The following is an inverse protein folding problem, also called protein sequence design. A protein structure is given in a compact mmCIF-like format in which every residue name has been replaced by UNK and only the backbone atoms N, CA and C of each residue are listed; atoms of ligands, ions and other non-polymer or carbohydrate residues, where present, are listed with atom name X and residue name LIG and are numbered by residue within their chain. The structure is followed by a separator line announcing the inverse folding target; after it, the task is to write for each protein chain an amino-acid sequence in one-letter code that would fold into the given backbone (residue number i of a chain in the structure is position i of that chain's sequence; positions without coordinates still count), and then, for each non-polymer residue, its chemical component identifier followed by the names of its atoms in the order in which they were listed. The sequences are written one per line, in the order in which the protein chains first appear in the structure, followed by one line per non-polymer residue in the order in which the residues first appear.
data_IF_398768881974
#
_entry.id   IF_398768881974
#
_cell.length_a   1.000
_cell.length_b   1.000
_cell.length_c   1.000
_cell.angle_alpha   90.00
_cell.angle_beta   90.00
_cell.angle_gamma   90.00
#
_symmetry.space_group_name_H-M   'P 1'
#
loop_
_entity.id
_entity.type
_entity.pdbx_description
1 polymer ?
#
# COMPACT_ATOMS: atom_id res chain seq x y z
N UNK A 1 17.32 -36.89 7.83
CA UNK A 1 16.50 -36.78 6.40
C UNK A 1 15.36 -35.63 6.31
N UNK A 2 14.92 -35.73 7.24
CA UNK A 2 13.73 -34.38 7.49
C UNK A 2 14.78 -33.09 7.54
N UNK A 3 15.95 -33.12 8.36
CA UNK A 3 16.52 -31.68 8.59
C UNK A 3 17.46 -31.15 7.38
N UNK A 4 17.23 -31.63 5.86
CA UNK A 4 17.55 -31.11 4.84
C UNK A 4 16.51 -30.64 4.19
N UNK A 5 15.56 -31.53 4.13
CA UNK A 5 14.01 -30.48 3.25
C UNK A 5 13.58 -29.81 4.27
N UNK A 6 13.75 -29.74 5.30
CA UNK A 6 13.11 -28.13 5.78
C UNK A 6 13.85 -26.90 5.54
N UNK A 7 15.22 -27.12 5.78
CA UNK A 7 16.33 -26.33 5.12
C UNK A 7 16.12 -25.72 3.99
N UNK A 8 16.29 -26.52 3.03
CA UNK A 8 15.76 -26.02 1.43
C UNK A 8 14.45 -25.32 1.53
N UNK A 9 13.53 -26.04 2.24
CA UNK A 9 11.95 -24.99 2.53
C UNK A 9 12.33 -23.75 2.57
N UNK A 10 12.71 -23.48 3.69
CA UNK A 10 13.60 -22.51 4.75
C UNK A 10 14.07 -21.42 3.28
N UNK A 11 15.05 -21.82 2.80
CA UNK A 11 15.59 -21.05 2.02
C UNK A 11 14.73 -21.11 0.74
N UNK A 12 14.08 -21.29 0.22
CA UNK A 12 13.19 -21.14 -0.64
C UNK A 12 11.94 -19.87 -0.59
N UNK A 13 11.22 -20.38 0.86
CA UNK A 13 10.74 -19.12 1.02
C UNK A 13 11.42 -17.86 1.63
N UNK A 14 12.56 -17.64 1.80
CA UNK A 14 13.36 -17.16 2.03
C UNK A 14 14.37 -15.79 0.73
N UNK A 15 14.08 -16.77 -0.07
CA UNK A 15 14.38 -16.52 -1.29
C UNK A 15 13.21 -15.75 -1.75
N UNK A 16 11.89 -16.10 -2.18
CA UNK A 16 10.61 -15.47 -2.11
C UNK A 16 10.32 -14.62 -1.62
N UNK A 17 10.74 -14.59 -0.21
CA UNK A 17 10.26 -12.98 0.52
C UNK A 17 11.07 -12.22 0.45
N UNK A 18 12.36 -12.62 -0.20
CA UNK A 18 13.21 -11.22 -0.79
C UNK A 18 13.23 -10.89 -2.03
N UNK A 19 12.65 -11.50 -3.07
CA UNK A 19 12.75 -11.40 -4.30
C UNK A 19 11.24 -10.61 -4.63
N UNK A 20 10.17 -11.22 -3.78
CA UNK A 20 8.80 -10.41 -4.18
C UNK A 20 8.16 -9.36 -2.98
N UNK A 21 8.39 -10.03 -2.02
CA UNK A 21 7.88 -9.63 -0.47
C UNK A 21 8.30 -8.49 -0.05
N UNK A 22 9.44 -8.20 -0.06
CA UNK A 22 10.43 -7.23 0.47
C UNK A 22 10.51 -5.83 -0.40
N UNK A 23 10.24 -6.22 -1.79
CA UNK A 23 10.46 -5.64 -2.86
C UNK A 23 8.54 -4.57 -3.26
N UNK A 24 7.75 -5.48 -2.99
CA UNK A 24 6.33 -5.18 -2.95
C UNK A 24 6.23 -4.32 -1.74
N UNK A 25 6.71 -4.48 -0.36
CA UNK A 25 6.39 -3.59 0.92
C UNK A 25 7.12 -2.26 0.42
N UNK A 26 8.38 -2.02 -0.18
CA UNK A 26 9.25 -0.90 -0.60
C UNK A 26 7.86 -0.14 -1.57
N UNK A 27 7.26 -0.91 -2.90
CA UNK A 27 6.15 -0.24 -3.77
C UNK A 27 5.40 0.05 -2.86
N UNK A 28 5.03 -0.57 -2.26
CA UNK A 28 3.71 0.35 -1.58
C UNK A 28 3.73 1.51 -0.38
N UNK A 29 5.41 1.13 0.31
CA UNK A 29 5.85 2.40 1.08
C UNK A 29 5.16 3.95 -0.20
N UNK A 30 6.26 3.58 -1.15
CA UNK A 30 6.90 4.74 -2.23
C UNK A 30 5.18 5.14 -2.91
N UNK A 31 3.86 4.10 -3.16
CA UNK A 31 2.74 4.24 -3.32
C UNK A 31 1.99 5.68 -2.07
N UNK A 32 2.16 5.16 -0.89
CA UNK A 32 1.64 5.92 0.16
C UNK A 32 2.29 7.44 -0.11
N UNK A 33 3.72 7.72 0.12
CA UNK A 33 4.32 8.61 -0.08
C UNK A 33 3.86 9.74 -1.03
N UNK A 34 4.01 9.09 -2.40
CA UNK A 34 3.54 9.75 -3.85
C UNK A 34 1.98 10.14 -3.57
N UNK A 35 1.24 9.52 -2.98
CA UNK A 35 -0.26 9.71 -3.05
C UNK A 35 -0.16 10.96 -1.58
N UNK A 36 0.56 11.13 -0.41
CA UNK A 36 0.39 12.17 0.28
C UNK A 36 1.18 13.30 -0.49
N UNK A 37 1.99 13.24 -1.15
CA UNK A 37 2.07 14.70 -1.63
C UNK A 37 1.71 14.90 -2.81
N UNK A 38 0.52 14.03 -3.91
CA UNK A 38 0.28 14.68 -4.97
C UNK A 38 0.90 13.72 -6.02
N UNK A 39 1.90 12.98 -6.16
CA UNK A 39 2.01 12.47 -7.07
C UNK A 39 1.59 10.89 -8.14
N UNK A 40 0.02 11.42 -7.95
CA UNK A 40 -0.84 10.12 -8.32
C UNK A 40 0.03 9.48 -9.45
N UNK A 41 0.52 9.78 -10.95
CA UNK A 41 1.32 9.34 -11.39
C UNK A 41 2.33 8.28 -10.42
N UNK A 42 2.84 8.34 -9.55
CA UNK A 42 4.00 7.65 -9.29
C UNK A 42 3.04 6.20 -8.03
N UNK A 43 1.83 7.04 -7.40
CA UNK A 43 1.22 6.60 -6.44
C UNK A 43 0.32 5.33 -7.86
N UNK A 44 -0.30 5.27 -8.86
CA UNK A 44 -0.66 4.73 -9.42
C UNK A 44 0.06 3.30 -10.25
N UNK A 45 1.63 3.91 -10.42
CA UNK A 45 2.70 2.84 -10.78
C UNK A 45 2.90 1.81 -9.61
N UNK A 46 3.54 3.06 -8.55
CA UNK A 46 4.09 1.83 -7.68
C UNK A 46 2.80 1.61 -6.60
N UNK A 47 1.35 1.35 -6.61
CA UNK A 47 0.54 0.70 -6.50
C UNK A 47 0.31 -0.38 -7.17
N UNK A 48 0.33 -0.50 -8.62
CA UNK A 48 0.32 -2.07 -9.25
C UNK A 48 1.73 -2.52 -8.81
N UNK A 49 2.82 -2.04 -8.67
CA UNK A 49 3.88 -2.99 -8.63
C UNK A 49 4.28 -3.79 -7.43
N UNK A 50 3.61 -2.87 -6.62
CA UNK A 50 3.16 -3.45 -5.23
C UNK A 50 1.96 -4.78 -4.83
N UNK A 51 0.51 -4.58 -5.81
CA UNK A 51 0.20 -5.69 -5.76
C UNK A 51 0.66 -6.78 -6.39
N UNK A 52 0.95 -6.81 -8.15
CA UNK A 52 1.87 -7.38 -9.01
C UNK A 52 2.74 -8.52 -7.72
N UNK A 53 3.64 -7.95 -6.83
CA UNK A 53 4.86 -8.54 -6.47
C UNK A 53 3.97 -9.62 -4.87
N UNK A 54 3.24 -8.68 -4.71
CA UNK A 54 2.39 -9.62 -3.38
C UNK A 54 2.12 -10.82 -4.18
N UNK A 55 0.89 -10.60 -4.77
CA UNK A 55 0.14 -12.11 -5.87
C UNK A 55 1.31 -13.09 -6.07
N UNK A 56 2.03 -12.48 -6.59
CA UNK A 56 3.33 -13.45 -7.01
C UNK A 56 3.99 -13.88 -5.99
N UNK A 57 4.00 -13.11 -4.98
CA UNK A 57 4.89 -13.52 -3.39
C UNK A 57 4.08 -14.72 -3.19
N UNK A 58 2.77 -14.78 -2.59
CA UNK A 58 2.00 -15.94 -2.43
C UNK A 58 1.94 -16.91 -3.26
N UNK A 59 1.61 -16.82 -4.84
CA UNK A 59 1.45 -18.28 -5.99
C UNK A 59 2.70 -18.45 -6.09
N UNK A 60 4.00 -17.69 -5.31
CA UNK A 60 5.29 -18.46 -5.83
C UNK A 60 5.83 -19.50 -4.20
N UNK A 61 4.85 -18.67 -3.23
CA UNK A 61 5.22 -19.70 -1.76
C UNK A 61 4.22 -21.40 -1.81
N UNK A 62 3.12 -21.08 -2.74
CA UNK A 62 2.15 -21.90 -3.12
C UNK A 62 2.84 -22.92 -3.79
N UNK A 63 4.05 -22.65 -4.77
CA UNK A 63 4.27 -23.66 -5.76
C UNK A 63 3.53 -23.66 -7.18
N UNK A 64 2.74 -22.45 -7.36
CA UNK A 64 1.85 -22.06 -8.57
C UNK A 64 2.78 -21.10 -9.15
N UNK A 65 2.37 -21.65 -10.08
CA UNK A 65 3.16 -20.56 -11.95
C UNK A 65 2.67 -19.66 -11.60
N UNK A 66 3.29 -18.61 -11.79
CA UNK A 66 3.04 -16.93 -12.09
C UNK A 66 3.32 -16.81 -13.08
N UNK A 67 3.57 -17.63 -14.36
CA UNK A 67 3.70 -17.25 -15.85
C UNK A 67 2.18 -17.54 -16.54
N UNK A 68 1.82 -17.04 -17.47
CA UNK A 68 0.51 -17.09 -18.33
C UNK A 68 1.27 -16.73 -19.45
N UNK A 69 0.99 -17.73 -20.36
CA UNK A 69 2.03 -18.22 -21.49
C UNK A 69 2.96 -17.70 -21.75
N UNK A 70 3.41 -17.21 -23.17
CA UNK A 70 4.54 -16.83 -23.55
C UNK A 70 4.81 -15.47 -22.67
N UNK A 71 3.75 -14.81 -22.37
CA UNK A 71 4.23 -13.35 -22.40
C UNK A 71 3.63 -12.51 -21.24
N UNK A 72 3.09 -12.89 -20.62
CA UNK A 72 1.96 -12.01 -19.97
C UNK A 72 1.95 -12.34 -18.27
N UNK A 73 2.76 -12.07 -17.71
CA UNK A 73 3.44 -12.11 -16.15
C UNK A 73 3.19 -11.11 -14.96
N UNK A 74 2.20 -9.75 -16.20
CA UNK A 74 1.93 -8.68 -15.24
C UNK A 74 0.67 -8.22 -15.26
N UNK A 75 -0.17 -9.11 -15.49
CA UNK A 75 -1.78 -8.82 -15.38
C UNK A 75 -2.31 -9.36 -14.08
N UNK A 76 -2.47 -8.08 -13.42
CA UNK A 76 -2.88 -8.45 -12.40
C UNK A 76 -4.21 -8.91 -12.05
N UNK A 77 -4.94 -8.48 -12.69
CA UNK A 77 -6.54 -9.90 -12.95
C UNK A 77 -6.17 -11.01 -12.78
N UNK A 78 -5.57 -11.44 -13.58
CA UNK A 78 -5.46 -13.03 -14.11
C UNK A 78 -4.50 -13.60 -12.58
N UNK A 79 -3.70 -12.25 -12.18
CA UNK A 79 -2.94 -13.30 -10.68
C UNK A 79 -3.69 -13.36 -9.61
N UNK A 80 -4.70 -12.10 -9.58
CA UNK A 80 -5.48 -12.50 -8.62
C UNK A 80 -6.91 -13.63 -8.63
N UNK A 81 -7.68 -13.50 -9.86
CA UNK A 81 -7.93 -14.91 -10.12
C UNK A 81 -7.42 -16.53 -9.78
N UNK A 82 -6.18 -16.38 -9.92
CA UNK A 82 -5.13 -17.54 -9.50
C UNK A 82 -5.17 -17.37 -8.18
N UNK A 83 -5.07 -16.40 -7.14
CA UNK A 83 -4.68 -16.50 -6.04
C UNK A 83 -6.09 -16.41 -5.44
N UNK A 84 -7.21 -16.05 -5.27
CA UNK A 84 -8.03 -17.22 -5.16
C UNK A 84 -8.81 -18.05 -5.37
N UNK A 85 -8.20 -18.49 -6.57
CA UNK A 85 -8.46 -20.23 -6.80
C UNK A 85 -7.52 -20.96 -5.56
N UNK A 86 -6.50 -20.47 -5.16
CA UNK A 86 -5.74 -21.35 -4.28
C UNK A 86 -6.24 -20.93 -2.47
N UNK A 87 -7.14 -20.33 -2.12
CA UNK A 87 -7.22 -20.01 -0.60
C UNK A 87 -8.80 -19.90 -0.48
N UNK A 88 -9.41 -19.79 0.58
CA UNK A 88 -10.85 -19.34 0.98
C UNK A 88 -10.45 -18.55 1.81
N UNK A 89 -8.99 -18.40 2.73
CA UNK A 89 -8.96 -17.00 3.13
C UNK A 89 -8.81 -15.83 2.52
N UNK A 90 -8.70 -15.60 1.42
CA UNK A 90 -9.22 -14.31 0.69
C UNK A 90 -9.96 -14.72 -0.08
N UNK A 91 -10.82 -13.68 -0.56
CA UNK A 91 -11.83 -13.73 -0.59
C UNK A 91 -11.80 -12.16 -1.85
N UNK A 92 -13.34 -12.31 -2.81
CA UNK A 92 -13.53 -11.37 -4.06
C UNK A 92 -14.39 -10.36 -3.20
N UNK A 93 -14.29 -10.25 -1.61
CA UNK A 93 -15.01 -9.10 -1.07
C UNK A 93 -15.17 -7.29 -1.10
N UNK A 94 -16.21 -6.72 -1.20
CA UNK A 94 -15.91 -5.71 -0.78
C UNK A 94 -14.71 -5.42 -0.04
N UNK A 95 -14.30 -3.62 -0.78
CA UNK A 95 -13.22 -2.69 0.09
C UNK A 95 -14.49 -2.19 1.07
N UNK A 96 -14.25 -2.76 2.77
CA UNK A 96 -14.52 -1.83 3.94
C UNK A 96 -13.65 -0.70 4.01
N UNK A 97 -14.36 0.60 4.09
CA UNK A 97 -13.88 1.61 5.25
C UNK A 97 -12.91 0.82 6.37
N UNK A 98 -11.79 1.51 6.71
CA UNK A 98 -11.15 1.03 7.84
C UNK A 98 -12.12 1.26 9.03
N UNK A 99 -11.48 0.56 10.06
CA UNK A 99 -11.85 1.26 11.76
C UNK A 99 -11.18 2.54 11.67
N UNK A 100 -12.39 3.30 12.39
CA UNK A 100 -11.70 4.89 12.91
C UNK A 100 -12.03 5.65 11.39
N UNK A 101 -12.20 5.65 10.34
CA UNK A 101 -11.74 6.24 9.29
C UNK A 101 -13.18 7.27 9.26
N UNK A 102 -13.18 8.05 8.90
CA UNK A 102 -14.11 9.67 9.48
C UNK A 102 -15.34 9.27 8.49
N UNK A 103 -16.55 9.34 9.09
CA UNK A 103 -17.58 8.71 8.57
C UNK A 103 -18.34 10.13 7.30
N UNK A 104 -17.75 10.98 7.38
CA UNK A 104 -18.68 12.40 6.77
C UNK A 104 -17.77 11.51 5.16
N UNK A 105 -16.38 11.29 5.47
CA UNK A 105 -15.56 10.76 3.91
C UNK A 105 -15.91 9.55 3.47
N UNK A 106 -16.35 8.51 3.97
CA UNK A 106 -16.89 7.46 4.01
C UNK A 106 -18.02 7.56 2.51
N UNK A 107 -19.01 8.26 2.47
CA UNK A 107 -19.58 8.51 1.67
C UNK A 107 -18.46 9.24 0.13
N UNK A 108 -17.71 9.69 0.04
CA UNK A 108 -17.00 10.19 -0.66
C UNK A 108 -16.15 9.62 -1.47
N UNK A 109 -14.96 8.46 -0.56
CA UNK A 109 -14.30 7.77 -1.10
C UNK A 109 -14.77 6.69 -1.85
N UNK A 110 -16.03 5.95 -1.95
CA UNK A 110 -16.38 4.83 -2.91
C UNK A 110 -15.74 3.87 -2.10
N UNK A 111 -15.81 3.53 -0.78
CA UNK A 111 -15.88 2.10 0.15
C UNK A 111 -17.37 1.05 -0.50
N UNK A 112 -17.18 0.06 -0.42
CA UNK A 112 -18.09 -1.05 -1.27
C UNK A 112 -17.44 -1.50 -2.51
N UNK A 113 -16.59 -0.92 -3.39
CA UNK A 113 -15.97 -1.30 -4.51
C UNK A 113 -15.23 -3.19 -4.02
N UNK A 114 -15.34 -3.73 -5.15
CA UNK A 114 -14.87 -5.17 -5.16
C UNK A 114 -13.64 -5.18 -5.16
N UNK A 115 -12.63 -5.81 -4.39
CA UNK A 115 -11.55 -6.35 -4.62
C UNK A 115 -11.06 -6.66 -6.25
N UNK A 116 -11.53 -7.13 -6.89
CA UNK A 116 -11.30 -6.94 -8.34
C UNK A 116 -11.80 -5.79 -9.32
N UNK A 117 -12.68 -5.21 -8.93
CA UNK A 117 -12.80 -4.08 -9.18
C UNK A 117 -12.25 -3.24 -9.39
N UNK A 118 -11.30 -2.67 -8.09
CA UNK A 118 -10.53 -2.10 -7.77
C UNK A 118 -8.76 -2.79 -8.31
N UNK A 119 -8.61 -3.90 -8.38
CA UNK A 119 -6.99 -4.63 -8.80
C UNK A 119 -7.29 -4.35 -10.81
N UNK A 120 -8.55 -4.11 -11.08
CA UNK A 120 -9.04 -4.06 -12.40
C UNK A 120 -8.62 -2.61 -12.74
N UNK A 121 -8.95 -1.65 -12.07
CA UNK A 121 -8.24 -0.41 -11.82
C UNK A 121 -6.91 0.10 -11.77
N UNK A 122 -6.55 -0.37 -10.77
CA UNK A 122 -4.60 -0.48 -10.60
C UNK A 122 -4.46 -1.16 -11.78
N UNK A 123 -4.84 -2.05 -12.46
CA UNK A 123 -4.21 -2.68 -13.33
C UNK A 123 -4.03 -1.94 -14.60
N UNK A 124 -5.26 -0.91 -15.37
CA UNK A 124 -5.15 -0.48 -15.82
C UNK A 124 -4.30 1.07 -15.97
N UNK A 125 -3.91 1.26 -14.18
CA UNK A 125 -2.44 2.48 -13.74
C UNK A 125 -1.65 2.37 -14.48
N UNK A 126 -1.06 1.03 -14.78
CA UNK A 126 0.44 1.19 -15.37
C UNK A 126 0.40 0.31 -16.69
N UNK A 127 -0.31 0.46 -17.49
CA UNK A 127 -0.98 0.64 -18.83
C UNK A 127 0.93 1.60 -19.07
N UNK A 128 1.48 0.87 -20.14
CA UNK A 128 2.33 2.20 -21.20
C UNK A 128 2.08 3.60 -21.56
N UNK A 129 0.66 3.84 -21.82
CA UNK A 129 0.02 4.98 -22.35
C UNK A 129 -0.22 6.13 -20.80
N UNK A 130 -0.92 5.64 -20.22
CA UNK A 130 -0.89 6.03 -18.17
C UNK A 130 0.32 6.48 -18.00
N UNK A 131 1.33 5.76 -17.90
CA UNK A 131 2.75 6.23 -17.47
C UNK A 131 3.54 7.00 -18.47
N UNK A 132 3.40 7.34 -19.76
CA UNK A 132 3.80 8.32 -20.43
C UNK A 132 2.52 9.64 -20.67
N UNK A 133 1.57 9.00 -19.59
CA UNK A 133 0.72 11.22 -20.01
C UNK A 133 -0.43 10.62 -21.35
N UNK A 134 -0.47 10.14 -21.91
CA UNK A 134 -1.36 9.75 -23.01
C UNK A 134 -2.68 10.29 -22.82
N UNK A 135 -2.75 9.64 -21.73
CA UNK A 135 -4.50 9.07 -20.83
C UNK A 135 -4.20 9.48 -19.38
N UNK A 136 -5.51 10.23 -19.22
CA UNK A 136 -5.56 10.12 -17.80
C UNK A 136 -5.92 9.31 -16.80
N UNK A 137 -5.66 9.30 -15.41
CA UNK A 137 -6.33 8.09 -14.70
C UNK A 137 -7.45 9.14 -13.61
N UNK A 138 -8.50 8.48 -13.56
CA UNK A 138 -9.45 8.72 -12.38
C UNK A 138 -8.90 8.23 -10.83
N UNK A 139 -8.83 8.58 -10.23
CA UNK A 139 -8.53 8.45 -8.72
C UNK A 139 -9.30 9.02 -7.45
N UNK A 140 -9.89 8.23 -7.07
CA UNK A 140 -10.74 8.04 -6.25
C UNK A 140 -10.22 8.61 -4.52
N UNK A 141 -10.92 9.65 -3.93
CA UNK A 141 -10.80 10.04 -2.84
C UNK A 141 -10.41 8.42 -1.68
N UNK A 142 -10.88 7.40 -2.17
CA UNK A 142 -10.48 6.24 -0.90
C UNK A 142 -9.48 5.20 -1.06
N UNK A 143 -8.78 5.67 -2.63
CA UNK A 143 -8.02 4.64 -3.37
C UNK A 143 -6.76 4.63 -2.32
N UNK A 144 -6.15 5.67 -1.91
CA UNK A 144 -4.70 4.97 -0.81
C UNK A 144 -5.47 4.12 0.57
N UNK A 145 -7.06 4.00 0.58
CA UNK A 145 -7.55 3.01 1.92
C UNK A 145 -7.49 1.96 1.33
N UNK A 146 -8.03 1.77 -0.16
CA UNK A 146 -8.35 0.30 -0.93
C UNK A 146 -7.12 0.05 -0.70
N UNK A 147 -6.20 0.38 -1.51
CA UNK A 147 -4.67 -0.06 -1.81
C UNK A 147 -4.46 -0.17 -0.06
N UNK A 148 -4.38 0.31 0.94
CA UNK A 148 -3.88 0.04 2.40
C UNK A 148 -4.82 -1.94 2.63
N UNK A 149 -5.86 -1.42 2.90
CA UNK A 149 -6.74 -2.58 2.74
C UNK A 149 -6.27 -4.17 2.12
N UNK A 150 -6.16 -4.18 0.81
CA UNK A 150 -5.48 -4.66 0.14
C UNK A 150 -4.03 -5.31 0.13
N UNK A 151 -3.09 -4.09 0.17
CA UNK A 151 -1.75 -4.90 0.43
C UNK A 151 -1.40 -5.31 1.83
N UNK A 152 -2.08 -5.14 2.87
CA UNK A 152 -2.15 -5.68 4.74
C UNK A 152 -3.19 -7.43 4.15
N UNK A 153 -4.08 -7.34 3.55
CA UNK A 153 -4.19 -8.68 2.91
C UNK A 153 -3.64 -9.23 2.37
N UNK A 154 -3.31 -8.96 1.17
CA UNK A 154 -2.16 -10.08 0.55
C UNK A 154 -1.35 -10.03 1.16
N UNK A 155 -0.29 -9.38 2.27
CA UNK A 155 1.12 -9.65 3.11
C UNK A 155 0.62 -10.17 3.90
N UNK A 156 -0.48 -9.97 4.87
CA UNK A 156 -0.88 -11.15 5.68
C UNK A 156 -1.07 -12.56 5.09
N UNK A 157 -1.19 -12.88 4.09
CA UNK A 157 -1.55 -14.13 3.27
C UNK A 157 0.03 -14.54 2.70
N UNK A 158 1.17 -14.19 2.55
CA UNK A 158 2.49 -14.08 2.31
C UNK A 158 3.15 -14.75 3.33
N UNK A 159 2.67 -14.20 4.74
CA UNK A 159 3.25 -14.60 6.18
C UNK A 159 2.34 -15.95 6.94
N UNK A 160 1.21 -16.08 6.08
CA UNK A 160 0.30 -17.17 6.68
C UNK A 160 0.64 -18.30 5.93
N UNK A 161 1.49 -18.46 4.80
CA UNK A 161 1.84 -19.38 4.13
C UNK A 161 2.56 -20.25 4.22
N UNK A 162 3.29 -20.38 5.78
CA UNK A 162 3.81 -21.27 6.46
C UNK A 162 3.25 -22.44 6.86
N UNK A 163 2.35 -22.87 6.79
CA UNK A 163 1.47 -24.26 6.89
C UNK A 163 1.22 -25.19 5.72
N UNK A 164 2.54 -25.92 5.76
CA UNK A 164 2.71 -26.18 4.41
C UNK A 164 2.70 -28.29 4.59
N UNK A 165 1.35 -28.80 4.04
CA UNK A 165 1.85 -30.80 4.22
C UNK A 165 2.61 -30.34 3.11
N UNK A 166 3.93 -31.18 3.19
CA UNK A 166 5.35 -31.98 3.00
C UNK A 166 4.55 -32.79 1.58
N UNK A 167 4.53 -31.80 0.26
CA UNK A 167 4.52 -32.63 -1.23
C UNK A 167 6.06 -32.47 -1.45
N UNK A 168 6.55 -33.64 -1.82
CA UNK A 168 7.95 -33.93 -1.76
C UNK A 168 8.45 -33.07 -3.41
N UNK A 169 9.03 -32.03 -3.76
CA UNK A 169 10.33 -32.45 -4.65
C UNK A 169 9.55 -31.13 -6.26
N UNK A 170 10.68 -30.97 -6.77
CA UNK A 170 12.12 -30.39 -6.77
C UNK A 170 12.56 -29.20 -7.38
N UNK A 171 13.52 -28.71 -7.63
CA UNK A 171 14.37 -28.60 -9.05
C UNK A 171 13.96 -26.76 -9.84
N UNK A 172 14.94 -26.34 -9.89
CA UNK A 172 15.42 -24.86 -10.44
C UNK A 172 16.31 -25.30 -11.38
N UNK A 173 16.42 -25.18 -12.91
CA UNK A 173 17.57 -25.23 -13.96
C UNK A 173 18.60 -24.21 -14.34
N UNK A 174 19.38 -23.93 -14.20
CA UNK A 174 20.23 -23.14 -14.97
C UNK A 174 21.30 -23.65 -15.70
N UNK A 175 21.21 -23.36 -17.21
CA UNK A 175 21.83 -23.63 -17.76
C UNK A 175 22.28 -25.15 -17.77
N UNK A 176 21.16 -25.89 -17.58
CA UNK A 176 21.17 -28.32 -17.64
C UNK A 176 22.00 -28.56 -16.56
N UNK A 177 22.46 -27.49 -15.76
CA UNK A 177 22.93 -28.09 -14.23
C UNK A 177 21.93 -27.61 -13.02
N UNK A 178 22.04 -28.31 -11.83
CA UNK A 178 22.15 -28.27 -10.58
C UNK A 178 22.65 -27.31 -9.77
N UNK A 179 23.00 -26.20 -9.47
CA UNK A 179 23.51 -25.10 -8.82
C UNK A 179 23.22 -24.45 -7.62
N UNK A 180 23.44 -24.64 -6.47
CA UNK A 180 23.17 -24.13 -5.27
C UNK A 180 23.73 -22.46 -5.22
N UNK A 181 23.21 -21.91 -4.90
CA UNK A 181 23.98 -20.45 -4.75
C UNK A 181 24.00 -20.11 -3.35
N UNK A 182 25.20 -19.65 -2.81
CA UNK A 182 25.35 -19.82 -1.52
C UNK A 182 25.13 -18.30 -1.76
N UNK A 183 24.26 -17.36 -1.35
CA UNK A 183 23.97 -16.11 -1.30
C UNK A 183 24.65 -15.58 -0.36
N UNK A 184 25.26 -14.84 0.38
CA UNK A 184 26.27 -13.56 0.94
C UNK A 184 24.49 -13.15 0.84
N UNK A 185 24.01 -13.23 2.50
CA UNK A 185 23.22 -12.10 3.05
C UNK A 185 23.33 -10.83 2.62
N UNK A 186 22.53 -9.74 1.28
CA UNK A 186 22.90 -8.67 1.49
C UNK A 186 22.86 -7.60 2.90
N UNK A 187 24.34 -7.25 2.90
CA UNK A 187 24.49 -6.21 4.04
C UNK A 187 23.05 -5.24 4.03
N UNK A 188 22.53 -4.90 5.05
CA UNK A 188 21.11 -4.25 5.52
C UNK A 188 21.66 -2.71 4.64
N UNK A 189 20.47 -2.73 4.01
CA UNK A 189 20.40 -1.16 3.30
C UNK A 189 20.72 0.01 3.92
N UNK A 190 21.97 0.28 3.63
CA UNK A 190 22.13 1.70 4.22
C UNK A 190 21.42 2.75 4.93
N UNK A 191 21.28 2.94 6.18
CA UNK A 191 20.25 3.77 6.56
C UNK A 191 19.84 4.73 6.00
N UNK A 192 18.89 4.47 4.97
CA UNK A 192 18.43 5.90 4.74
C UNK A 192 17.99 6.64 5.49
N UNK A 193 19.25 7.75 5.55
CA UNK A 193 18.74 9.15 6.64
C UNK A 193 17.83 10.10 6.22
N UNK A 194 16.44 9.87 6.38
CA UNK A 194 15.80 11.24 5.72
C UNK A 194 15.49 12.15 7.08
N UNK A 195 16.33 13.34 7.07
CA UNK A 195 15.76 14.44 7.67
C UNK A 195 14.29 14.05 8.60
N UNK A 196 13.67 13.13 9.37
CA UNK A 196 12.60 12.90 9.98
C UNK A 196 12.92 11.46 10.05
N UNK A 197 11.46 10.91 11.14
CA UNK A 197 11.47 9.64 11.32
C UNK A 197 10.42 8.87 10.17
N UNK A 198 10.91 8.36 9.15
CA UNK A 198 9.72 7.93 8.11
C UNK A 198 8.80 7.09 8.68
N UNK A 199 8.84 6.69 10.07
CA UNK A 199 7.94 5.93 10.91
C UNK A 199 7.05 7.02 10.97
N UNK A 200 6.66 8.06 11.53
CA UNK A 200 5.69 9.18 11.64
C UNK A 200 4.82 9.21 9.87
N UNK A 201 6.05 9.38 8.60
CA UNK A 201 5.19 8.97 7.36
C UNK A 201 4.79 8.43 7.08
N UNK A 202 4.92 6.97 7.44
CA UNK A 202 4.23 5.65 7.56
C UNK A 202 3.12 5.28 8.59
N UNK A 203 3.17 5.94 9.53
CA UNK A 203 1.87 5.86 9.99
C UNK A 203 0.98 6.67 9.67
N UNK A 204 1.10 7.97 9.47
CA UNK A 204 -0.27 8.73 8.83
C UNK A 204 -1.28 8.45 7.98
N UNK A 205 -2.06 8.42 8.64
CA UNK A 205 -3.60 7.85 8.55
C UNK A 205 -3.35 6.65 7.10
N UNK A 206 -2.85 5.52 8.08
CA UNK A 206 -2.29 4.37 7.62
C UNK A 206 -3.24 3.35 8.70
N UNK A 207 -4.53 3.22 7.92
CA UNK A 207 -5.63 2.80 9.11
C UNK A 207 -5.39 1.26 9.16
N UNK A 208 -4.99 0.76 7.76
CA UNK A 208 -4.45 -0.47 7.67
C UNK A 208 -3.66 -1.38 8.90
N UNK A 209 -2.22 -0.48 8.73
CA UNK A 209 -1.64 -1.29 9.79
C UNK A 209 -1.60 -0.36 10.74
N UNK A 210 -1.70 0.33 11.07
CA UNK A 210 -1.47 1.16 12.05
C UNK A 210 -2.85 2.15 13.12
N UNK A 211 -3.90 1.08 12.99
CA UNK A 211 -5.15 1.54 13.39
C UNK A 211 -5.58 2.42 14.59
N UNK A 212 -4.82 2.44 15.75
CA UNK A 212 -4.45 2.98 16.84
C UNK A 212 -3.88 4.57 16.83
N UNK A 213 -2.58 5.30 16.23
CA UNK A 213 -2.01 5.68 15.63
C UNK A 213 -2.72 6.91 14.59
N UNK A 214 -3.02 6.00 14.22
CA UNK A 214 -3.93 6.77 13.18
C UNK A 214 -5.55 7.70 13.62
N UNK A 215 -6.00 6.94 14.54
CA UNK A 215 -6.96 7.61 15.63
C UNK A 215 -6.51 8.69 16.41
N UNK A 216 -5.34 8.58 17.04
CA UNK A 216 -5.10 9.57 17.68
C UNK A 216 -4.33 11.12 17.01
N UNK A 217 -3.75 10.49 15.53
CA UNK A 217 -3.50 12.04 14.86
C UNK A 217 -4.92 13.12 13.99
N UNK A 218 -6.06 12.17 14.38
CA UNK A 218 -7.23 12.29 13.82
C UNK A 218 -7.92 13.52 14.88
N UNK A 219 -7.80 13.00 16.30
CA UNK A 219 -8.04 13.81 17.35
C UNK A 219 -7.17 15.29 17.31
N UNK A 220 -5.93 14.95 16.92
CA UNK A 220 -4.68 16.03 16.71
C UNK A 220 -5.51 17.21 15.59
N UNK A 221 -5.27 16.36 14.78
CA UNK A 221 -6.13 17.25 13.59
C UNK A 221 -7.02 17.76 13.84
N UNK A 222 -8.43 17.12 14.12
CA UNK A 222 -9.73 17.37 14.57
C UNK A 222 -9.38 18.63 15.60
N UNK A 223 -8.81 18.38 16.74
CA UNK A 223 -8.79 19.11 17.84
C UNK A 223 -7.62 21.10 16.91
N UNK A 224 -6.71 20.58 15.87
CA UNK A 224 -6.29 21.67 15.34
C UNK A 224 -7.28 22.41 14.57
N UNK A 225 -7.99 21.63 13.85
CA UNK A 225 -9.37 22.17 12.79
C UNK A 225 -10.60 23.17 13.35
N UNK A 226 -10.42 22.23 15.16
CA UNK A 226 -11.59 23.07 15.99
C UNK A 226 -11.27 24.66 16.37
N UNK A 227 -10.00 24.31 16.80
CA UNK A 227 -9.30 25.83 16.82
C UNK A 227 -9.03 26.39 16.14
N UNK A 228 -8.52 26.40 14.69
CA UNK A 228 -8.71 26.98 13.41
C UNK A 228 -10.50 27.28 12.93
N UNK A 229 -11.21 26.25 13.00
CA UNK A 229 -12.47 26.89 13.50
C UNK A 229 -13.08 27.43 14.27
N UNK A 230 -12.79 27.67 15.43
CA UNK A 230 -13.39 28.93 16.34
C UNK A 230 -12.66 30.37 16.34
N UNK A 231 -11.42 29.79 15.70
CA UNK A 231 -10.74 32.04 15.44
C UNK A 231 -11.53 32.91 14.23
N UNK A 232 -12.01 31.10 13.14
CA UNK A 232 -12.70 31.33 11.79
C UNK A 232 -14.45 32.01 12.33
N UNK A 233 -14.75 31.61 13.71
CA UNK A 233 -16.32 32.33 13.63
C UNK A 233 -16.18 33.17 14.51
N UNK A 234 -15.03 33.86 15.23
CA UNK A 234 -14.76 34.79 16.25
C UNK A 234 -14.65 35.98 15.14
N UNK A 235 -13.89 35.67 13.77
CA UNK A 235 -13.75 36.45 12.59
C UNK A 235 -14.67 36.92 12.42
N UNK A 236 -15.51 36.23 11.68
CA UNK A 236 -16.95 36.23 11.27
C UNK A 236 -17.84 36.88 12.22
N UNK A 237 -18.28 37.02 13.72
CA UNK A 237 -18.95 37.94 14.28
C UNK A 237 -18.33 39.09 14.79
N UNK A 238 -17.23 39.31 14.50
CA UNK A 238 -16.58 40.71 14.24
C UNK A 238 -16.70 41.75 13.11
N UNK A 239 -17.86 41.81 13.11
CA UNK A 239 -18.02 43.02 11.91
C UNK A 239 -17.63 44.12 11.93
N UNK A 240 -16.18 44.64 11.85
CA UNK A 240 -15.39 45.18 12.17
C UNK A 240 -15.50 46.00 10.90
N UNK A 241 -16.39 47.14 11.02
CA UNK A 241 -16.54 48.41 10.23
C UNK A 241 -15.21 49.26 9.48
N UNK A 242 -14.93 49.48 8.55
CA UNK A 242 -13.18 49.83 8.44
C UNK A 242 -12.89 50.50 9.17
N UNK A 243 -13.72 51.62 10.02
CA UNK A 243 -13.19 52.71 11.14
C UNK A 243 -12.81 51.49 12.12
N UNK A 244 -12.98 50.14 12.66
CA UNK A 244 -12.18 50.03 13.87
C UNK A 244 -10.72 49.57 13.73
N UNK A 245 -10.61 48.78 12.18
CA UNK A 245 -9.48 48.66 11.71
C UNK A 245 -8.29 49.61 11.70
N UNK A 246 -8.60 51.06 11.73
CA UNK A 246 -7.88 52.02 11.73
C UNK A 246 -7.55 52.46 13.18
N UNK A 247 -8.43 51.74 14.47
CA UNK A 247 -8.48 52.39 15.52
C UNK A 247 -7.45 50.92 16.38
N UNK A 248 -7.65 49.60 15.51
CA UNK A 248 -6.30 48.63 15.76
C UNK A 248 -4.88 48.81 15.05
N UNK A 249 -4.75 49.31 14.42
CA UNK A 249 -3.44 50.00 14.09
C UNK A 249 -3.22 51.23 14.58
N UNK A 250 -3.70 51.89 15.22
CA UNK A 250 -3.39 53.22 16.09
C UNK A 250 -2.91 52.62 17.40
N UNK A 251 -3.59 51.45 17.62
CA UNK A 251 -3.39 50.80 18.98
C UNK A 251 -1.92 49.71 19.03
N UNK A 252 -1.61 49.53 17.83
CA UNK A 252 -0.21 48.64 17.64
C UNK A 252 -0.78 46.81 17.92
N UNK A 253 -2.18 46.60 17.59
CA UNK A 253 -2.49 44.84 17.62
C UNK A 253 -2.17 44.78 16.92
N UNK A 254 -2.26 45.29 15.47
CA UNK A 254 -1.94 44.53 14.42
C UNK A 254 -1.27 45.62 13.27
N UNK A 255 -0.72 45.11 12.54
CA UNK A 255 0.65 45.85 11.67
C UNK A 255 0.06 46.07 10.10
#
# INVERSE_FOLDING_TARGET
MRDSADRDEINFANYVHGVFLRPADEDYLIARMSAKNGFWNHFCWSAQQSLEKYLKCYLALRHVSIRFGNRNTHDLEKLLQRTLSQTNEFDDRAICAPSGFPSELVKQADFGEKISSFVSRVNNYGQPRQRYREVGYLIEPGDVHKLDDLARSLRKLCFECRDFEISSGRQVLQQGKWVIIKDSIPKEPKTFRVNGDYRSELTYGNYAFFPDLARSERQTIMAHCYQLGSLTRIEKRLNISDANIVTLRNLGVID
#
